data_IF_544781068112
#
_entry.id   IF_544781068112
#
_cell.length_a   1.000
_cell.length_b   1.000
_cell.length_c   1.000
_cell.angle_alpha   90.00
_cell.angle_beta   90.00
_cell.angle_gamma   90.00
#
_symmetry.space_group_name_H-M   'P 1'
#
loop_
_entity.id
_entity.type
_entity.pdbx_description
1 polymer ?
#
# COMPACT_ATOMS: atom_id res chain seq x y z
N UNK A 1 -22.13 12.63 -4.52
CA UNK A 1 -22.09 11.16 -5.09
C UNK A 1 -20.92 11.29 -5.97
N UNK A 2 -19.78 11.13 -5.79
CA UNK A 2 -18.76 10.95 -6.94
C UNK A 2 -19.14 9.82 -7.37
N UNK A 3 -18.41 9.77 -9.14
CA UNK A 3 -18.84 8.48 -9.81
C UNK A 3 -19.00 7.20 -9.38
N UNK A 4 -19.91 6.86 -9.39
CA UNK A 4 -19.85 5.02 -8.75
C UNK A 4 -19.56 4.24 -10.04
N UNK A 5 -18.54 4.61 -11.10
CA UNK A 5 -18.11 4.40 -12.59
C UNK A 5 -16.73 3.61 -12.01
N UNK A 6 -15.93 4.11 -11.28
CA UNK A 6 -14.75 3.44 -11.22
C UNK A 6 -14.45 1.96 -10.38
N UNK A 7 -15.52 2.66 -9.46
CA UNK A 7 -15.67 1.17 -8.51
C UNK A 7 -16.38 -0.16 -9.23
N UNK A 8 -17.22 0.21 -9.95
CA UNK A 8 -18.37 -0.61 -11.27
C UNK A 8 -17.28 -1.41 -11.82
N UNK A 9 -16.08 -0.55 -12.37
CA UNK A 9 -14.91 -0.88 -13.41
C UNK A 9 -14.35 -1.95 -12.62
N UNK A 10 -13.78 -1.46 -11.71
CA UNK A 10 -13.10 -2.58 -10.34
C UNK A 10 -13.19 -4.06 -10.33
N UNK A 11 -14.56 -3.98 -9.87
CA UNK A 11 -15.64 -5.04 -9.50
C UNK A 11 -15.70 -5.97 -11.16
N UNK A 12 -16.09 -4.95 -11.76
CA UNK A 12 -16.00 -6.16 -13.18
C UNK A 12 -14.61 -6.42 -13.65
N UNK A 13 -13.36 -6.20 -13.37
CA UNK A 13 -12.41 -6.54 -13.25
C UNK A 13 -11.79 -7.85 -12.49
N UNK A 14 -12.22 -7.24 -11.26
CA UNK A 14 -12.31 -8.52 -10.21
C UNK A 14 -13.13 -9.45 -10.32
N UNK A 15 -14.31 -9.64 -11.43
CA UNK A 15 -15.16 -10.54 -11.40
C UNK A 15 -14.31 -11.47 -12.86
N UNK A 16 -13.56 -10.74 -13.51
CA UNK A 16 -13.41 -11.55 -14.97
C UNK A 16 -11.80 -12.18 -14.58
N UNK A 17 -10.95 -11.53 -13.70
CA UNK A 17 -9.91 -11.97 -13.82
C UNK A 17 -9.38 -12.80 -12.53
N UNK A 18 -8.45 -13.84 -12.58
CA UNK A 18 -8.25 -15.24 -11.74
C UNK A 18 -7.16 -14.64 -11.18
N UNK A 19 -6.20 -14.41 -11.59
CA UNK A 19 -4.94 -14.43 -10.86
C UNK A 19 -4.13 -13.30 -10.83
N UNK A 20 -4.19 -12.27 -9.15
CA UNK A 20 -4.37 -11.13 -9.02
C UNK A 20 -3.02 -10.85 -8.05
N UNK A 21 -2.08 -9.74 -8.18
CA UNK A 21 -1.12 -9.54 -6.92
C UNK A 21 -1.22 -7.66 -6.57
N UNK A 22 -1.60 -8.06 -5.37
CA UNK A 22 -1.93 -7.12 -4.58
C UNK A 22 -0.38 -6.17 -4.11
N UNK A 23 -0.02 -4.90 -4.59
CA UNK A 23 1.09 -4.52 -4.51
C UNK A 23 1.09 -3.39 -3.45
N UNK A 24 1.73 -3.25 -2.25
CA UNK A 24 1.90 -2.18 -1.21
C UNK A 24 3.05 -1.19 -1.73
N UNK A 25 3.39 0.03 -1.45
CA UNK A 25 4.75 0.77 -1.59
C UNK A 25 5.47 0.45 -0.88
N UNK A 26 6.98 1.38 -0.26
CA UNK A 26 7.89 1.13 0.49
C UNK A 26 7.15 1.61 1.84
N UNK A 27 7.22 1.29 3.12
CA UNK A 27 6.68 1.64 4.54
C UNK A 27 5.65 1.58 4.44
N UNK A 28 4.62 0.88 4.32
CA UNK A 28 3.39 0.94 4.41
C UNK A 28 2.86 1.85 5.53
N UNK A 29 1.87 2.41 5.50
CA UNK A 29 1.12 2.66 6.43
C UNK A 29 -0.01 2.15 7.41
N UNK A 30 -0.53 1.81 8.21
CA UNK A 30 -1.17 0.98 9.06
C UNK A 30 -2.92 0.69 8.42
N UNK A 31 -2.84 2.19 8.03
CA UNK A 31 -4.33 2.31 7.22
C UNK A 31 -4.05 1.47 5.37
N UNK A 32 -3.42 1.81 4.66
CA UNK A 32 -2.83 1.08 3.91
C UNK A 32 -2.83 -0.57 3.64
N UNK A 33 -1.99 -0.82 4.58
CA UNK A 33 -1.66 -2.14 4.80
C UNK A 33 -3.06 -2.85 5.21
N UNK A 34 -4.15 -2.72 6.16
CA UNK A 34 -5.04 -3.03 6.80
C UNK A 34 -6.05 -3.30 5.73
N UNK A 35 -5.66 -2.03 4.53
CA UNK A 35 -6.78 -2.15 3.32
C UNK A 35 -6.66 -3.33 2.41
N UNK A 36 -4.74 -3.43 2.25
CA UNK A 36 -4.36 -4.34 1.41
C UNK A 36 -5.01 -5.61 1.91
N UNK A 37 -4.78 -5.84 3.60
CA UNK A 37 -4.79 -7.57 3.57
C UNK A 37 -6.77 -7.45 4.07
N UNK A 38 -7.29 -6.88 3.97
CA UNK A 38 -8.72 -6.92 3.66
C UNK A 38 -9.10 -7.19 2.26
N UNK A 39 -8.38 -6.24 1.32
CA UNK A 39 -8.88 -6.66 -0.22
C UNK A 39 -8.58 -8.23 -0.12
N UNK A 40 -6.96 -8.59 -0.06
CA UNK A 40 -6.50 -10.07 -0.36
C UNK A 40 -7.49 -10.92 0.34
N UNK A 41 -8.00 -10.93 1.68
CA UNK A 41 -8.85 -11.90 2.29
C UNK A 41 -10.03 -11.91 1.84
N UNK A 42 -10.75 -10.72 1.45
CA UNK A 42 -11.77 -10.63 0.93
C UNK A 42 -11.77 -11.47 -0.77
N UNK A 43 -11.05 -11.16 -1.59
CA UNK A 43 -10.57 -12.05 -3.12
C UNK A 43 -10.32 -13.46 -2.72
N UNK A 44 -9.53 -13.83 -1.96
CA UNK A 44 -9.13 -15.33 -1.17
C UNK A 44 -10.61 -16.06 -0.81
N UNK A 45 -11.46 -15.65 -0.09
CA UNK A 45 -12.81 -15.93 -0.05
C UNK A 45 -13.66 -16.40 -1.33
N UNK A 46 -13.53 -14.98 -2.83
CA UNK A 46 -14.09 -15.06 -3.18
C UNK A 46 -13.42 -15.93 -4.63
N UNK A 47 -12.72 -17.01 -4.36
CA UNK A 47 -12.16 -17.89 -4.64
C UNK A 47 -11.36 -17.31 -6.10
N UNK A 48 -10.28 -16.17 -5.72
CA UNK A 48 -9.39 -15.71 -6.69
C UNK A 48 -8.19 -16.17 -5.97
N UNK A 49 -7.34 -16.34 -6.92
CA UNK A 49 -5.78 -16.53 -6.52
C UNK A 49 -4.75 -14.91 -6.66
N UNK A 50 -5.14 -14.87 -5.37
CA UNK A 50 -5.00 -13.59 -4.84
C UNK A 50 -3.05 -13.53 -4.04
N UNK A 51 -2.02 -12.72 -4.50
CA UNK A 51 -0.92 -12.88 -3.26
C UNK A 51 -0.75 -11.11 -3.16
N UNK A 52 -0.06 -11.04 -1.90
CA UNK A 52 0.02 -9.75 -1.42
C UNK A 52 1.65 -9.42 -1.63
N UNK A 53 1.90 -7.97 -1.64
CA UNK A 53 3.18 -8.06 -1.70
C UNK A 53 3.82 -6.59 -0.94
N UNK A 54 4.35 -6.58 -0.85
CA UNK A 54 4.98 -5.44 -0.33
C UNK A 54 7.23 -5.67 -0.31
N UNK A 55 8.03 -4.49 -0.55
CA UNK A 55 9.34 -4.98 -0.81
C UNK A 55 9.74 -4.51 0.78
N UNK A 56 9.11 -3.81 1.55
CA UNK A 56 9.47 -3.18 3.27
C UNK A 56 8.44 -4.50 3.86
N UNK A 57 9.16 -4.85 5.07
CA UNK A 57 8.17 -5.54 6.05
C UNK A 57 7.58 -4.84 6.93
N UNK A 58 6.29 -5.11 6.85
CA UNK A 58 5.13 -4.57 7.02
C UNK A 58 5.41 -4.12 8.97
N UNK A 59 5.26 -3.48 9.17
CA UNK A 59 5.49 -3.39 10.78
C UNK A 59 4.82 -4.34 11.59
N UNK A 60 5.60 -5.05 12.25
CA UNK A 60 4.93 -6.34 13.17
C UNK A 60 4.04 -5.60 14.08
N UNK A 61 4.02 -4.21 14.93
CA UNK A 61 3.21 -4.12 15.60
C UNK A 61 1.80 -3.78 15.12
N UNK A 62 1.36 -3.53 14.00
CA UNK A 62 0.56 -3.77 13.06
C UNK A 62 -0.34 -4.73 13.64
N UNK A 63 -0.02 -6.12 13.74
CA UNK A 63 -0.82 -6.62 14.28
C UNK A 63 -2.14 -7.23 13.48
N UNK A 64 -1.79 -7.36 12.06
CA UNK A 64 -3.20 -7.15 11.38
C UNK A 64 -3.39 -8.79 10.56
N UNK A 65 -4.78 -9.13 11.02
CA UNK A 65 -4.81 -10.62 10.26
C UNK A 65 -4.53 -10.70 8.69
N UNK A 66 -3.91 -11.78 8.85
CA UNK A 66 -3.01 -12.37 7.06
C UNK A 66 -1.81 -11.62 6.98
N UNK A 67 -1.01 -10.78 8.04
CA UNK A 67 0.09 -10.13 7.50
C UNK A 67 1.43 -10.45 7.61
N UNK A 68 1.00 -12.22 8.16
CA UNK A 68 2.55 -12.90 7.80
C UNK A 68 2.51 -13.34 6.07
N UNK A 69 1.19 -13.17 5.36
CA UNK A 69 1.45 -13.74 4.13
C UNK A 69 1.76 -12.70 2.88
N UNK A 70 2.11 -11.75 3.70
CA UNK A 70 2.65 -10.28 2.50
C UNK A 70 3.98 -11.34 2.28
N UNK A 71 4.36 -11.24 1.33
CA UNK A 71 5.46 -11.26 0.11
C UNK A 71 6.62 -10.69 0.14
N UNK A 72 7.47 -10.70 0.43
CA UNK A 72 8.26 -9.92 -0.41
C UNK A 72 9.07 -9.62 -1.79
N UNK A 73 8.46 -10.24 -2.88
CA UNK A 73 8.47 -10.56 -4.18
C UNK A 73 7.89 -10.79 -4.64
N UNK A 74 7.08 -10.14 -5.66
CA UNK A 74 6.17 -10.51 -7.16
C UNK A 74 5.84 -11.65 -7.41
N UNK A 75 5.33 -12.55 -6.54
CA UNK A 75 4.78 -13.94 -6.98
C UNK A 75 3.24 -13.92 -7.91
N UNK A 76 3.31 -14.16 -8.63
CA UNK A 76 2.00 -14.38 -9.72
C UNK A 76 1.54 -15.87 -9.69
N UNK A 77 1.00 -16.62 -9.53
CA UNK A 77 0.31 -18.03 -9.32
C UNK A 77 0.43 -17.89 -11.12
N UNK A 78 1.92 -19.36 -10.94
CA UNK A 78 1.73 -19.75 -12.51
C UNK A 78 1.36 -20.79 -12.65
N UNK A 79 1.98 -21.84 -13.39
CA UNK A 79 2.52 -23.52 -13.74
C UNK A 79 3.29 -24.00 -13.11
N UNK A 80 4.33 -22.96 -12.40
CA UNK A 80 5.34 -23.73 -11.71
C UNK A 80 5.01 -23.81 -10.23
N UNK A 81 5.37 -25.39 -9.80
CA UNK A 81 4.59 -25.60 -8.66
C UNK A 81 6.17 -25.48 -7.90
N UNK A 82 5.54 -24.60 -6.34
CA UNK A 82 6.70 -24.70 -5.16
C UNK A 82 6.66 -25.32 -4.81
N UNK A 83 7.35 -26.22 -4.17
CA UNK A 83 7.42 -27.14 -2.93
C UNK A 83 8.23 -26.53 -1.73
N UNK A 84 7.66 -25.83 -0.30
CA UNK A 84 8.24 -25.33 0.36
C UNK A 84 8.62 -26.30 1.86
N UNK A 85 9.67 -26.12 2.55
CA UNK A 85 9.80 -26.93 3.67
C UNK A 85 10.48 -26.65 4.61
N UNK A 86 10.38 -26.07 5.96
CA UNK A 86 10.56 -25.50 6.85
C UNK A 86 11.93 -26.18 7.31
N UNK A 87 13.44 -25.84 7.26
CA UNK A 87 14.75 -26.34 7.32
C UNK A 87 15.24 -25.90 8.48
N UNK A 88 14.62 -25.30 9.47
CA UNK A 88 14.92 -24.63 10.89
C UNK A 88 14.93 -26.24 11.73
N UNK A 89 16.26 -26.02 12.57
CA UNK A 89 16.34 -26.95 13.05
C UNK A 89 16.40 -28.88 12.64
N UNK A 90 16.24 -28.93 10.98
CA UNK A 90 16.32 -30.32 10.64
C UNK A 90 17.50 -29.95 9.39
N UNK A 91 18.27 -29.05 8.64
CA UNK A 91 19.20 -28.85 7.53
C UNK A 91 18.95 -29.06 6.59
N UNK A 92 19.20 -29.02 4.92
CA UNK A 92 19.08 -29.60 4.46
C UNK A 92 20.76 -29.80 3.72
N UNK A 93 20.91 -31.36 3.58
CA UNK A 93 22.47 -31.28 2.66
C UNK A 93 22.02 -31.83 1.12
N UNK A 94 21.02 -32.65 0.77
CA UNK A 94 21.01 -32.82 -0.69
C UNK A 94 19.38 -32.73 -0.99
N UNK A 95 19.05 -32.10 -2.13
CA UNK A 95 17.76 -32.10 -2.81
C UNK A 95 17.88 -32.65 -4.46
N UNK A 96 17.18 -34.03 -4.53
CA UNK A 96 17.30 -34.58 -5.70
C UNK A 96 15.86 -34.60 -6.66
N UNK A 97 15.57 -35.05 -7.64
CA UNK A 97 14.61 -35.58 -8.30
C UNK A 97 14.58 -36.70 -9.18
N UNK A 98 13.32 -37.28 -8.74
CA UNK A 98 13.22 -38.60 -10.12
C UNK A 98 12.32 -38.75 -10.66
N UNK A 99 11.83 -39.04 -11.31
CA UNK A 99 10.33 -39.37 -12.34
C UNK A 99 10.13 -40.40 -12.76
N UNK A 100 9.57 -40.98 -11.67
CA UNK A 100 9.11 -42.71 -11.68
C UNK A 100 7.29 -42.78 -11.58
N UNK A 101 7.09 -44.25 -12.41
CA UNK A 101 5.18 -44.11 -12.14
C UNK A 101 4.48 -43.09 -12.34
N UNK A 102 4.83 -41.73 -13.18
CA UNK A 102 3.99 -40.73 -13.96
C UNK A 102 3.91 -39.87 -12.35
N UNK A 103 5.04 -39.92 -11.35
CA UNK A 103 5.05 -39.43 -10.28
C UNK A 103 6.74 -38.62 -10.66
N UNK A 104 6.85 -36.79 -9.59
CA UNK A 104 7.82 -36.28 -9.76
C UNK A 104 8.12 -36.38 -8.54
N UNK A 105 9.36 -37.02 -7.83
CA UNK A 105 9.85 -37.46 -6.65
C UNK A 105 10.95 -36.37 -6.11
N UNK A 106 10.46 -35.64 -5.17
CA UNK A 106 11.62 -34.54 -4.73
C UNK A 106 12.33 -35.12 -3.52
N UNK A 107 13.41 -35.69 -3.55
CA UNK A 107 14.27 -36.24 -2.28
C UNK A 107 14.86 -35.35 -1.60
N UNK A 108 14.71 -35.01 -0.56
CA UNK A 108 15.27 -34.44 0.52
C UNK A 108 15.92 -34.77 1.60
N UNK A 109 17.47 -34.47 1.43
CA UNK A 109 18.09 -35.58 2.59
C UNK A 109 18.04 -34.46 3.41
N UNK A 110 18.13 -34.45 4.94
CA UNK A 110 18.08 -33.95 6.61
C UNK A 110 19.77 -33.64 6.95
N UNK A 111 20.22 -32.72 6.97
CA UNK A 111 21.53 -32.75 7.56
C UNK A 111 22.10 -33.73 8.72
N UNK A 112 23.35 -34.52 8.63
CA UNK A 112 23.32 -35.36 9.88
C UNK A 112 23.40 -34.78 10.92
N UNK A 113 22.24 -35.79 12.12
CA UNK A 113 22.41 -35.78 13.76
C UNK A 113 20.94 -34.61 13.85
N UNK A 114 20.42 -34.11 12.79
CA UNK A 114 19.22 -33.11 13.29
C UNK A 114 18.19 -34.23 12.80
N UNK A 115 16.97 -33.31 13.01
CA UNK A 115 15.43 -33.91 12.94
C UNK A 115 14.76 -33.80 11.77
N UNK A 116 14.47 -35.11 11.59
CA UNK A 116 13.55 -35.56 10.54
C UNK A 116 12.19 -34.41 9.64
N UNK A 117 12.22 -34.15 8.43
CA UNK A 117 11.19 -33.55 8.42
C UNK A 117 9.88 -33.70 8.26
N UNK A 118 8.70 -33.16 8.66
CA UNK A 118 7.54 -33.41 8.99
C UNK A 118 6.78 -33.48 7.76
N UNK A 119 5.84 -34.39 7.03
CA UNK A 119 5.24 -34.26 5.78
C UNK A 119 4.18 -33.10 6.05
N UNK A 120 3.62 -32.99 7.17
CA UNK A 120 2.60 -32.11 7.55
C UNK A 120 2.95 -30.96 7.33
N UNK A 121 4.09 -30.37 7.81
CA UNK A 121 4.79 -29.26 7.28
C UNK A 121 4.68 -28.45 5.80
N UNK A 122 5.04 -29.75 4.88
CA UNK A 122 5.16 -29.66 3.26
C UNK A 122 3.83 -28.48 2.81
N UNK A 123 4.54 -27.08 2.07
CA UNK A 123 3.63 -26.29 1.77
C UNK A 123 3.91 -26.36 0.21
N UNK A 124 2.66 -26.31 -0.26
CA UNK A 124 2.97 -26.18 -1.98
C UNK A 124 1.97 -24.57 -2.19
N UNK A 125 3.37 -23.68 -3.23
CA UNK A 125 2.59 -22.92 -3.89
C UNK A 125 3.33 -23.16 -5.83
N UNK A 126 2.56 -21.99 -6.21
CA UNK A 126 2.96 -22.11 -8.02
C UNK A 126 3.61 -19.97 -7.85
N UNK A 127 4.65 -20.19 -9.07
CA UNK A 127 5.23 -19.32 -9.48
C UNK A 127 5.60 -18.99 -10.77
N UNK A 128 6.03 -18.35 -11.13
CA UNK A 128 6.69 -17.84 -12.63
C UNK A 128 4.90 -17.51 -13.50
N UNK A 129 4.18 -17.49 -12.76
CA UNK A 129 3.36 -16.70 -13.77
C UNK A 129 3.42 -15.21 -14.44
N UNK A 130 2.31 -14.79 -15.38
CA UNK A 130 2.17 -13.29 -15.37
C UNK A 130 0.83 -13.31 -14.93
N UNK A 131 0.92 -12.11 -13.42
CA UNK A 131 -0.42 -11.98 -13.02
C UNK A 131 -1.68 -11.10 -14.13
N UNK A 132 -3.13 -11.62 -13.93
CA UNK A 132 -4.08 -11.50 -15.03
C UNK A 132 -4.11 -9.89 -14.65
N UNK A 133 -3.95 -9.62 -13.44
CA UNK A 133 -3.85 -8.27 -12.49
C UNK A 133 -3.09 -7.65 -11.67
N UNK A 134 -3.00 -6.49 -12.07
CA UNK A 134 -2.19 -6.05 -10.42
C UNK A 134 -2.97 -5.02 -9.56
N UNK A 135 -2.89 -4.67 -8.63
CA UNK A 135 -3.49 -3.83 -8.02
C UNK A 135 -2.32 -3.27 -6.72
N UNK A 136 -2.65 -2.06 -6.60
CA UNK A 136 -1.61 -1.10 -6.48
C UNK A 136 -2.44 -0.33 -5.12
N UNK A 137 -2.09 -0.40 -4.10
CA UNK A 137 -2.61 -0.12 -2.96
C UNK A 137 -1.92 1.15 -2.28
N UNK A 138 -2.24 2.54 -2.03
CA UNK A 138 -1.73 3.91 -1.44
C UNK A 138 -0.61 4.08 -1.99
N UNK A 139 -0.12 3.94 -3.34
CA UNK A 139 0.88 4.29 -4.18
C UNK A 139 0.58 5.52 -5.15
N UNK A 140 1.20 6.50 -5.10
CA UNK A 140 0.64 7.40 -5.83
C UNK A 140 1.86 7.35 -7.39
N UNK A 141 2.66 6.88 -7.35
CA UNK A 141 3.43 6.39 -8.96
C UNK A 141 3.64 4.78 -8.33
N UNK A 142 4.18 4.40 -9.67
CA UNK A 142 5.19 2.88 -9.27
C UNK A 142 5.89 2.95 -8.68
N UNK A 143 7.27 4.00 -9.25
CA UNK A 143 8.30 3.89 -8.32
C UNK A 143 7.92 3.85 -6.80
N UNK A 144 6.82 4.49 -6.12
CA UNK A 144 6.31 4.63 -4.75
C UNK A 144 6.63 2.52 -3.98
N UNK A 145 6.24 1.98 -5.04
CA UNK A 145 6.36 0.50 -4.72
C UNK A 145 7.85 -0.13 -4.43
N UNK A 146 8.72 0.73 -4.94
CA UNK A 146 10.66 0.90 -4.61
C UNK A 146 11.03 -0.56 -5.34
N UNK A 147 11.62 -1.32 -4.62
CA UNK A 147 12.53 -2.48 -5.25
C UNK A 147 11.50 -3.26 -5.65
N UNK A 148 10.01 -3.42 -5.62
CA UNK A 148 9.29 -4.64 -5.93
C UNK A 148 8.63 -4.15 -7.40
N UNK A 149 8.91 -2.42 -7.88
CA UNK A 149 8.93 -2.20 -9.37
C UNK A 149 10.23 -2.30 -9.99
N UNK A 150 11.53 -1.41 -9.39
CA UNK A 150 12.21 -1.51 -10.93
C UNK A 150 13.00 -3.07 -10.67
N UNK A 151 12.84 -3.56 -9.98
CA UNK A 151 13.15 -5.55 -10.07
C UNK A 151 12.58 -6.03 -10.82
N UNK A 152 11.30 -5.78 -11.08
CA UNK A 152 10.17 -6.58 -11.73
C UNK A 152 9.47 -5.63 -12.35
N UNK A 153 9.84 -4.52 -13.28
CA UNK A 153 9.68 -3.81 -14.51
C UNK A 153 8.66 -4.75 -15.51
N UNK A 154 9.06 -5.92 -16.04
CA UNK A 154 8.58 -6.65 -17.08
C UNK A 154 7.19 -7.05 -16.48
N UNK A 155 6.98 -7.34 -15.39
CA UNK A 155 5.48 -7.82 -14.71
C UNK A 155 4.57 -7.14 -14.74
N UNK A 156 4.51 -6.12 -14.81
CA UNK A 156 3.93 -4.83 -14.91
C UNK A 156 3.38 -4.50 -16.30
N UNK A 157 4.52 -4.91 -17.74
CA UNK A 157 3.94 -4.44 -19.09
C UNK A 157 3.18 -5.21 -19.08
N UNK A 158 1.95 -4.48 -20.13
CA UNK A 158 1.06 -5.37 -20.60
C UNK A 158 0.20 -5.90 -20.04
N UNK A 159 0.15 -5.84 -17.97
CA UNK A 159 -0.66 -6.31 -17.21
C UNK A 159 -1.95 -4.87 -17.06
N UNK A 160 -3.29 -5.54 -16.58
CA UNK A 160 -4.19 -4.15 -16.04
C UNK A 160 -3.73 -4.15 -14.38
N UNK A 161 -3.61 -2.38 -14.31
CA UNK A 161 -3.11 -2.06 -13.20
C UNK A 161 -4.49 -1.28 -12.89
N UNK A 162 -5.05 -2.00 -11.47
CA UNK A 162 -5.82 -0.77 -10.54
C UNK A 162 -4.69 -0.26 -9.54
N UNK A 163 -5.20 1.48 -10.00
CA UNK A 163 -4.49 1.78 -8.48
C UNK A 163 -5.94 2.41 -7.52
N UNK A 164 -5.89 2.17 -6.82
CA UNK A 164 -6.33 2.54 -5.49
C UNK A 164 -5.74 3.66 -4.52
N UNK A 165 -6.00 5.33 -4.50
CA UNK A 165 -4.88 5.67 -4.05
C UNK A 165 -6.13 6.94 -3.00
N UNK A 166 -5.39 7.59 -2.54
CA UNK A 166 -5.62 9.31 -2.07
C UNK A 166 -4.66 10.23 -1.78
N UNK A 167 -3.81 10.16 -2.54
CA UNK A 167 -2.81 10.99 -2.59
C UNK A 167 -3.23 12.09 -3.62
N UNK A 168 -2.67 13.52 -3.05
CA UNK A 168 -3.00 14.14 -4.51
C UNK A 168 -2.01 14.76 -5.44
N UNK A 169 -1.09 13.56 -5.49
CA UNK A 169 0.23 13.73 -6.73
C UNK A 169 0.13 12.71 -6.75
N UNK A 170 -0.84 11.65 -7.09
CA UNK A 170 -1.29 10.19 -7.51
C UNK A 170 -1.25 10.98 -9.38
N UNK A 171 -0.36 9.85 -9.97
CA UNK A 171 -0.21 9.93 -11.24
C UNK A 171 -1.16 9.68 -12.30
N UNK A 172 -2.01 8.89 -11.61
CA UNK A 172 -2.79 8.17 -12.88
C UNK A 172 -2.54 7.04 -13.73
N UNK A 173 -1.16 6.33 -12.86
CA UNK A 173 -0.62 5.23 -13.57
C UNK A 173 -1.49 4.30 -13.70
N UNK A 174 -2.68 3.92 -13.25
CA UNK A 174 -3.76 2.62 -13.53
C UNK A 174 -4.34 2.38 -14.73
N UNK A 175 -4.81 1.37 -15.36
CA UNK A 175 -5.57 1.04 -16.09
C UNK A 175 -6.72 1.46 -15.99
N UNK A 176 -7.08 1.72 -14.63
CA UNK A 176 -8.32 1.96 -13.43
C UNK A 176 -7.72 3.00 -12.56
N UNK A 177 -8.40 3.94 -12.72
CA UNK A 177 -7.47 4.97 -10.95
C UNK A 177 -8.89 5.35 -10.06
N UNK A 178 -8.79 4.68 -8.96
CA UNK A 178 -9.96 4.85 -8.25
C UNK A 178 -8.99 5.60 -7.08
N UNK A 179 -8.87 7.11 -7.58
CA UNK A 179 -8.54 8.28 -6.26
C UNK A 179 -9.34 9.36 -5.60
N UNK A 180 -9.61 8.52 -4.67
CA UNK A 180 -10.37 10.08 -3.54
C UNK A 180 -9.64 10.72 -2.76
N UNK A 181 -9.30 12.00 -2.90
CA UNK A 181 -8.31 12.75 -2.38
C UNK A 181 -9.22 12.99 -0.81
N UNK A 182 -10.40 13.17 -0.75
CA UNK A 182 -11.13 13.63 0.66
C UNK A 182 -11.79 12.83 1.30
N UNK A 183 -11.57 11.29 0.67
CA UNK A 183 -11.67 10.00 1.50
C UNK A 183 -10.98 9.95 2.67
N UNK A 184 -11.52 10.24 4.26
CA UNK A 184 -10.67 9.71 5.33
C UNK A 184 -9.91 8.21 5.61
N UNK A 185 -10.22 7.22 4.48
CA UNK A 185 -8.81 6.10 5.01
C UNK A 185 -9.49 5.37 3.43
N UNK A 186 -7.85 4.53 3.65
CA UNK A 186 -7.99 2.92 2.32
C UNK A 186 -8.95 2.36 3.06
N UNK A 187 -9.12 1.86 4.04
CA UNK A 187 -10.24 1.27 4.67
C UNK A 187 -11.55 1.14 4.00
N UNK A 188 -11.71 2.57 4.03
CA UNK A 188 -13.47 2.93 3.11
C UNK A 188 -13.31 2.54 2.02
N UNK A 189 -12.20 2.63 1.37
CA UNK A 189 -12.20 2.77 -0.38
C UNK A 189 -12.05 1.39 -0.84
N UNK A 190 -11.74 0.74 0.04
CA UNK A 190 -11.75 -0.85 -0.08
C UNK A 190 -13.07 -1.72 0.49
N UNK A 191 -13.49 -1.38 1.78
CA UNK A 191 -14.53 -1.55 2.18
C UNK A 191 -15.56 -1.11 0.77
N UNK A 192 -15.87 0.12 0.32
CA UNK A 192 -16.83 -0.14 -1.20
C UNK A 192 -16.45 -1.32 -2.55
N UNK A 193 -15.56 -1.04 -2.37
CA UNK A 193 -15.10 -2.20 -3.79
C UNK A 193 -15.48 -3.68 -2.97
N UNK A 194 -15.25 -4.48 -1.97
CA UNK A 194 -15.66 -5.65 -1.65
C UNK A 194 -16.95 -5.28 -1.14
N UNK A 195 -17.97 -4.38 -1.06
CA UNK A 195 -19.23 -4.13 -0.64
C UNK A 195 -20.00 -4.72 -1.94
N UNK A 196 -19.43 -3.87 -3.13
CA UNK A 196 -20.27 -3.71 -4.61
C UNK A 196 -19.96 -4.88 -4.98
N UNK A 197 -18.46 -5.83 -5.04
CA UNK A 197 -18.15 -7.45 -5.27
C UNK A 197 -19.30 -8.24 -4.39
N UNK A 198 -19.90 -7.63 -3.46
CA UNK A 198 -20.84 -8.68 -2.90
C UNK A 198 -20.27 -10.01 -2.01
N UNK A 199 -18.61 -9.37 -1.50
CA UNK A 199 -17.95 -10.24 -0.49
C UNK A 199 -18.11 -9.92 0.86
N UNK A 200 -18.15 -11.51 0.89
CA UNK A 200 -18.63 -11.99 2.77
C UNK A 200 -17.95 -11.11 3.64
N UNK A 201 -18.10 -9.99 4.67
CA UNK A 201 -17.34 -9.36 5.71
C UNK A 201 -17.26 -10.72 7.04
N UNK A 202 -15.98 -11.14 7.29
CA UNK A 202 -16.06 -11.89 8.16
C UNK A 202 -15.08 -11.18 9.18
N UNK A 203 -14.66 -11.92 10.46
CA UNK A 203 -14.22 -10.78 11.54
C UNK A 203 -12.90 -10.64 11.09
N UNK A 204 -11.96 -11.29 10.45
CA UNK A 204 -10.66 -10.65 10.28
C UNK A 204 -10.86 -9.79 9.04
N UNK A 205 -11.77 -10.12 7.72
CA UNK A 205 -11.61 -8.54 7.07
C UNK A 205 -11.87 -7.56 7.69
N UNK A 206 -13.24 -7.68 8.68
CA UNK A 206 -13.66 -6.46 9.35
C UNK A 206 -12.78 -6.07 10.32
N UNK A 207 -11.87 -6.91 10.74
CA UNK A 207 -10.96 -6.16 12.32
C UNK A 207 -9.85 -5.36 11.57
N UNK A 208 -9.64 -5.54 10.28
CA UNK A 208 -8.61 -5.31 9.26
C UNK A 208 -9.12 -3.99 8.67
N UNK A 209 -10.60 -3.73 8.25
CA UNK A 209 -10.56 -2.32 7.89
C UNK A 209 -11.39 -1.20 9.01
N UNK A 210 -11.37 -1.75 10.05
CA UNK A 210 -12.09 -1.12 11.36
C UNK A 210 -10.21 -0.41 11.78
N UNK A 211 -9.84 -1.58 11.81
CA UNK A 211 -7.94 -0.81 12.07
C UNK A 211 -7.60 0.15 11.24
N UNK A 212 -7.79 0.58 10.35
CA UNK A 212 -7.13 1.29 9.18
C UNK A 212 -8.20 2.82 9.05
N UNK A 213 -9.26 2.05 9.44
CA UNK A 213 -10.49 3.60 9.74
C UNK A 213 -10.13 4.29 11.25
N UNK A 214 -10.08 2.92 11.81
CA UNK A 214 -9.70 3.89 13.46
C UNK A 214 -7.95 4.29 13.18
N UNK A 215 -7.01 4.14 12.86
CA UNK A 215 -5.78 4.82 12.83
C UNK A 215 -5.94 6.54 11.35
N UNK A 216 -6.54 6.22 10.53
CA UNK A 216 -6.35 7.05 9.64
C UNK A 216 -7.39 8.67 10.07
N UNK A 217 -8.52 7.92 10.84
CA UNK A 217 -9.24 9.03 11.56
C UNK A 217 -8.85 9.38 12.99
N UNK A 218 -7.43 8.96 13.59
CA UNK A 218 -7.68 9.18 14.65
C UNK A 218 -8.11 8.63 15.67
N UNK A 219 -8.76 8.01 15.99
CA UNK A 219 -9.41 7.59 16.54
C UNK A 219 -11.17 8.28 16.52
N UNK A 220 -11.36 8.17 15.36
CA UNK A 220 -12.68 9.49 14.82
C UNK A 220 -12.63 10.72 15.12
N UNK A 221 -11.23 11.63 15.49
CA UNK A 221 -11.13 12.78 16.41
C UNK A 221 -10.65 13.88 14.82
N UNK A 222 -10.58 12.88 13.84
CA UNK A 222 -9.88 13.72 12.47
C UNK A 222 -11.20 14.60 11.80
N UNK A 223 -10.68 15.88 11.54
CA UNK A 223 -12.15 16.78 10.60
C UNK A 223 -12.41 16.21 9.54
N UNK A 224 -11.54 15.47 8.54
CA UNK A 224 -11.97 14.77 7.68
C UNK A 224 -13.26 13.24 7.74
N UNK A 225 -13.81 12.92 9.02
CA UNK A 225 -14.72 12.50 9.78
C UNK A 225 -15.32 12.86 9.90
N UNK A 226 -16.77 11.67 8.72
CA UNK A 226 -18.13 12.18 8.55
C UNK A 226 -19.22 10.73 8.91
N UNK A 227 -20.37 11.12 8.32
CA UNK A 227 -21.91 10.07 8.72
C UNK A 227 -21.23 8.45 8.29
N UNK A 228 -20.63 8.64 6.76
CA UNK A 228 -20.11 7.38 6.10
C UNK A 228 -19.00 6.44 7.40
N UNK A 229 -18.38 7.46 7.85
CA UNK A 229 -17.19 6.61 8.52
C UNK A 229 -17.68 6.32 9.65
N UNK A 230 -18.75 6.89 10.55
CA UNK A 230 -19.22 6.58 11.79
C UNK A 230 -20.47 4.89 11.10
N UNK A 231 -20.80 4.80 10.38
CA UNK A 231 -21.91 4.02 9.47
C UNK A 231 -20.73 2.67 9.43
N UNK A 232 -19.81 3.10 8.83
CA UNK A 232 -18.79 2.16 8.73
C UNK A 232 -18.22 1.29 9.28
N UNK A 233 -17.75 1.76 11.02
CA UNK A 233 -17.35 1.65 12.26
C UNK A 233 -18.67 0.99 12.68
N UNK A 234 -19.37 1.04 12.62
CA UNK A 234 -20.94 -0.18 13.54
C UNK A 234 -21.09 -0.88 12.49
N UNK A 235 -20.75 -1.30 11.54
CA UNK A 235 -20.93 -2.19 11.03
C UNK A 235 -19.81 -3.24 11.07
N UNK A 236 -18.50 -2.31 10.63
CA UNK A 236 -17.45 -3.32 11.23
C UNK A 236 -17.58 -4.72 12.26
N UNK A 237 -17.72 -3.10 13.38
CA UNK A 237 -18.06 -4.13 14.85
C UNK A 237 -19.30 -5.19 14.57
N UNK A 238 -20.48 -5.06 13.75
CA UNK A 238 -21.52 -5.76 13.81
C UNK A 238 -20.88 -6.96 13.31
N UNK A 239 -19.76 -7.20 12.31
CA UNK A 239 -19.10 -8.18 11.50
C UNK A 239 -18.09 -8.79 12.46
N UNK A 240 -17.74 -8.45 13.79
CA UNK A 240 -17.30 -8.76 15.10
C UNK A 240 -15.50 -8.58 14.91
N UNK A 241 -15.38 -6.88 14.22
CA UNK A 241 -14.02 -6.48 13.99
C UNK A 241 -13.72 -5.95 15.61
N UNK A 242 -12.53 -6.88 16.14
CA UNK A 242 -11.54 -6.42 17.18
C UNK A 242 -11.29 -4.97 17.27
N UNK A 243 -11.63 -4.48 18.35
CA UNK A 243 -10.70 -3.13 18.71
C UNK A 243 -9.79 -3.90 19.42
N UNK A 244 -8.67 -3.69 19.02
CA UNK A 244 -7.30 -3.16 19.54
C UNK A 244 -6.91 -1.81 20.56
N UNK A 245 -6.52 -2.11 21.47
CA UNK A 245 -5.94 -1.23 22.19
C UNK A 245 -5.04 -0.19 21.47
N UNK A 246 -5.31 0.80 20.45
CA UNK A 246 -3.48 1.67 20.48
C UNK A 246 -3.08 2.30 21.33
N UNK A 247 -1.84 1.51 21.57
CA UNK A 247 -1.03 1.74 23.15
C UNK A 247 -1.11 3.30 22.86
N UNK A 248 -0.89 4.45 23.75
CA UNK A 248 -1.37 5.60 23.95
C UNK A 248 0.05 5.76 23.52
N UNK A 249 0.65 6.18 22.70
CA UNK A 249 1.86 6.76 22.80
C UNK A 249 2.61 7.46 24.64
N UNK A 250 3.26 7.02 24.85
CA UNK A 250 3.68 6.95 26.35
C UNK A 250 4.43 8.73 26.50
N UNK A 251 3.91 9.37 27.18
CA UNK A 251 4.39 10.80 27.07
C UNK A 251 6.05 10.09 27.74
N UNK A 252 6.34 10.80 26.57
CA UNK A 252 8.46 10.75 27.08
C UNK A 252 8.39 11.63 28.46
N UNK A 253 8.61 10.12 29.45
CA UNK A 253 9.23 10.50 30.68
C UNK A 253 10.76 10.75 30.64
N UNK A 254 10.73 11.54 30.21
CA UNK A 254 12.42 11.97 30.41
C UNK A 254 13.04 13.54 29.64
N UNK A 255 12.63 13.84 29.37
CA UNK A 255 12.63 15.05 29.00
C UNK A 255 12.83 16.53 30.06
N UNK A 256 13.95 16.55 30.57
CA UNK A 256 13.96 17.57 31.65
C UNK A 256 14.16 18.68 30.62
N UNK A 257 13.59 19.86 31.19
CA UNK A 257 13.33 21.12 30.13
C UNK A 257 14.77 21.72 31.12
N UNK A 258 15.86 22.44 30.71
CA UNK A 258 16.54 23.58 31.89
C UNK A 258 15.77 24.24 32.02
N UNK A 259 14.80 24.81 32.98
CA UNK A 259 14.80 25.61 33.62
C UNK A 259 15.93 26.50 34.35
N UNK A 260 15.98 27.58 33.10
CA UNK A 260 16.91 28.94 32.95
C UNK A 260 16.44 29.83 32.16
N UNK A 261 14.98 30.17 32.00
CA UNK A 261 14.35 31.83 31.45
C UNK A 261 13.17 32.27 32.47
N UNK A 262 13.47 33.18 32.76
CA UNK A 262 12.27 34.19 33.47
C UNK A 262 11.44 34.64 32.55
N UNK A 263 10.13 34.05 33.40
CA UNK A 263 9.08 34.23 32.85
C UNK A 263 8.57 35.56 33.28
N UNK A 264 7.41 36.19 32.15
CA UNK A 264 7.04 36.99 32.68
C UNK A 264 5.86 36.86 33.71
N UNK A 265 5.73 37.74 34.32
CA UNK A 265 4.40 37.18 35.09
C UNK A 265 2.69 37.91 34.52
N UNK A 266 1.68 37.27 34.26
CA UNK A 266 0.58 38.06 33.98
C UNK A 266 -0.07 37.13 33.20
N UNK A 267 -0.42 35.87 33.36
CA UNK A 267 -1.88 35.84 33.00
C UNK A 267 -2.12 34.34 33.53
N UNK A 268 -3.36 34.50 34.45
CA UNK A 268 -3.46 33.03 34.98
C UNK A 268 -4.52 32.52 34.24
N UNK A 269 -4.83 31.20 34.15
CA UNK A 269 -5.99 30.47 33.47
C UNK A 269 -6.24 30.19 34.49
N UNK A 270 -7.97 29.70 34.63
CA UNK A 270 -8.49 28.69 35.67
C UNK A 270 -7.96 27.77 35.40
N UNK A 271 -7.84 26.71 36.86
CA UNK A 271 -7.15 25.38 36.48
C UNK A 271 -9.13 24.65 36.69
N UNK A 272 -8.97 24.06 35.25
CA UNK A 272 -10.33 23.02 35.11
C UNK A 272 -9.84 21.37 35.91
N UNK A 273 -9.98 21.57 36.33
CA UNK A 273 -9.99 20.22 37.35
C UNK A 273 -11.10 18.63 36.34
N UNK A 274 -10.70 17.83 35.53
CA UNK A 274 -10.96 17.21 35.40
C UNK A 274 -11.26 16.04 36.37
N UNK A 275 -12.29 15.70 37.59
CA UNK A 275 -12.89 15.01 38.05
C UNK A 275 -13.20 13.70 37.45
N UNK A 276 -12.91 12.51 37.26
CA UNK A 276 -13.40 11.15 36.40
C UNK A 276 -13.99 10.74 37.55
N UNK A 277 -15.26 10.19 37.70
CA UNK A 277 -16.08 9.56 38.90
C UNK A 277 -15.91 8.49 38.79
N UNK A 278 -15.42 7.86 40.12
CA UNK A 278 -15.25 6.25 40.48
C UNK A 278 -16.41 4.97 39.62
N UNK A 279 -16.10 4.18 39.21
CA UNK A 279 -17.15 2.93 39.03
C UNK A 279 -18.28 2.85 40.04
N UNK A 280 -18.33 3.07 40.66
CA UNK A 280 -18.92 2.62 42.04
C UNK A 280 -20.73 3.49 41.90
N UNK A 281 -20.13 4.91 41.44
CA UNK A 281 -21.67 5.82 41.14
C UNK A 281 -22.61 5.93 40.14
N UNK A 282 -22.16 4.55 39.35
CA UNK A 282 -23.13 4.11 37.94
C UNK A 282 -23.96 2.87 38.10
N UNK A 283 -24.58 2.76 39.44
CA UNK A 283 -25.46 1.68 39.24
C UNK A 283 -26.62 2.29 40.39
N UNK A 284 -27.53 3.21 39.87
CA UNK A 284 -28.88 3.22 40.02
C UNK A 284 -29.51 3.63 39.32
N UNK A 285 -29.95 3.37 38.19
CA UNK A 285 -31.09 4.12 37.64
C UNK A 285 -32.54 3.08 38.05
N UNK A 286 -33.53 4.01 38.86
CA UNK A 286 -34.17 3.75 38.97
C UNK A 286 -35.53 4.90 38.82
N UNK A 287 -36.64 4.61 37.99
CA UNK A 287 -36.91 5.96 37.60
C UNK A 287 -37.66 6.90 38.35
N UNK A 288 -36.80 8.01 37.84
CA UNK A 288 -37.64 9.64 38.30
C UNK A 288 -36.97 10.40 37.21
N UNK A 289 -37.29 11.54 36.72
CA UNK A 289 -37.20 12.71 35.68
C UNK A 289 -35.71 13.53 36.01
N UNK A 290 -34.86 13.68 34.74
CA UNK A 290 -34.30 14.60 34.73
C UNK A 290 -34.33 15.99 35.40
N UNK A 291 -33.97 16.59 36.48
CA UNK A 291 -34.16 17.68 36.43
C UNK A 291 -33.16 18.66 35.29
N UNK A 292 -34.51 19.77 35.36
CA UNK A 292 -34.03 20.57 34.34
C UNK A 292 -32.89 21.71 35.18
N UNK A 293 -31.74 21.54 33.99
CA UNK A 293 -30.87 22.73 34.47
C UNK A 293 -30.89 23.95 34.14
N UNK A 294 -30.99 24.95 35.25
CA UNK A 294 -31.51 26.31 34.60
C UNK A 294 -30.10 27.01 34.61
N UNK A 295 -30.12 27.87 33.34
CA UNK A 295 -29.21 28.67 33.13
C UNK A 295 -29.18 30.04 33.76
N UNK A 296 -28.46 30.23 34.74
CA UNK A 296 -27.86 31.08 35.22
C UNK A 296 -27.41 32.55 33.89
N UNK A 297 -28.16 33.82 34.23
CA UNK A 297 -27.93 35.02 33.50
C UNK A 297 -26.61 35.49 33.18
N UNK A 298 -26.13 35.83 32.14
CA UNK A 298 -25.21 36.25 31.75
C UNK A 298 -25.27 37.96 32.15
N UNK A 299 -24.82 38.63 32.96
CA UNK A 299 -24.86 40.07 32.96
C UNK A 299 -23.83 40.60 32.13
N UNK A 300 -25.03 41.50 31.33
CA UNK A 300 -23.88 42.24 30.39
C UNK A 300 -23.38 43.49 30.80
N UNK A 301 -22.47 43.56 30.71
CA UNK A 301 -21.53 44.72 31.69
C UNK A 301 -21.32 45.36 30.33
N UNK A 302 -22.03 46.24 29.67
CA UNK A 302 -21.95 47.90 28.82
C UNK A 302 -20.17 48.15 28.73
N UNK A 303 -19.68 48.17 27.63
CA UNK A 303 -18.30 48.60 27.32
C UNK A 303 -18.45 50.00 27.13
N UNK A 304 -18.44 51.07 27.49
CA UNK A 304 -18.12 52.35 26.68
C UNK A 304 -16.99 52.54 26.06
N UNK A 305 -16.80 53.27 24.99
CA UNK A 305 -15.86 53.23 24.52
C UNK A 305 -15.07 55.03 24.88
N UNK A 306 -13.79 54.87 25.44
CA UNK A 306 -12.41 55.61 25.51
C UNK A 306 -12.05 56.00 24.62
N UNK A 307 -11.95 57.07 24.64
CA UNK A 307 -10.65 57.90 22.84
C UNK A 307 -9.40 57.57 23.87
N UNK A 308 -8.05 57.16 22.90
CA UNK A 308 -7.07 57.63 23.35
C UNK A 308 -5.88 57.83 22.54
N UNK A 309 -6.11 59.13 22.14
CA UNK A 309 -5.13 59.87 21.25
C UNK A 309 -4.02 59.11 21.39
N UNK A 310 -3.05 58.77 19.98
CA UNK A 310 -2.10 57.76 20.01
C UNK A 310 -1.05 59.44 19.47
N UNK A 311 0.16 59.78 20.32
CA UNK A 311 1.11 60.56 19.90
C UNK A 311 2.19 59.72 19.50
N UNK A 312 2.88 60.12 18.25
CA UNK A 312 4.15 59.58 18.26
C UNK A 312 5.05 59.83 18.93
N UNK A 313 5.70 59.10 19.37
CA UNK A 313 7.64 59.73 19.30
C UNK A 313 8.17 59.20 18.00
N UNK A 314 8.85 60.59 17.34
CA UNK A 314 10.13 60.57 16.40
C UNK A 314 11.29 59.50 16.42
N UNK A 315 11.77 58.78 16.23
CA UNK A 315 12.80 57.77 15.75
C UNK A 315 13.72 58.74 14.94
N UNK A 316 15.06 59.32 15.00
CA UNK A 316 16.28 60.11 14.28
C UNK A 316 16.51 59.42 12.86
N UNK A 317 16.69 59.59 11.58
CA UNK A 317 17.47 59.32 10.81
C UNK A 317 18.78 59.19 10.63
N UNK A 318 19.07 57.79 10.19
CA UNK A 318 20.69 57.84 9.59
C UNK A 318 20.34 56.99 8.54
N UNK A 319 20.54 57.58 7.47
CA UNK A 319 21.20 57.07 6.15
C UNK A 319 21.07 55.85 5.06
N UNK A 320 20.77 55.68 4.38
CA UNK A 320 20.97 55.14 3.14
C UNK A 320 21.86 53.90 2.58
N UNK A 321 21.83 52.90 2.20
CA UNK A 321 22.39 52.11 1.22
C UNK A 321 21.29 51.31 0.85
N UNK A 322 21.95 51.34 -0.54
CA UNK A 322 20.62 51.00 -2.30
C UNK A 322 20.24 49.68 -1.86
N UNK A 323 19.52 49.75 -2.88
CA UNK A 323 19.09 47.72 -2.93
C UNK A 323 19.87 47.96 -4.29
N UNK A 324 20.50 46.72 -4.77
CA UNK A 324 20.77 46.79 -6.03
C UNK A 324 19.32 45.50 -7.00
N UNK A 325 19.21 46.02 -8.06
CA UNK A 325 18.02 45.65 -9.19
C UNK A 325 18.37 44.39 -9.62
N UNK A 326 17.21 43.70 -10.12
CA UNK A 326 16.97 42.40 -10.57
C UNK A 326 17.60 42.65 -11.91
N UNK A 327 18.47 41.60 -12.61
CA UNK A 327 19.08 41.41 -14.27
C UNK A 327 17.94 40.85 -14.75
N UNK A 328 17.43 41.71 -15.87
CA UNK A 328 16.82 41.61 -16.71
C UNK A 328 17.13 40.16 -17.69
N UNK A 329 16.38 38.94 -18.17
CA UNK A 329 16.72 38.21 -18.85
C UNK A 329 17.01 38.52 -20.63
N UNK A 330 18.15 38.23 -21.32
CA UNK A 330 18.04 38.89 -22.47
C UNK A 330 16.90 37.97 -23.56
N UNK A 331 16.70 38.65 -24.76
CA UNK A 331 15.40 37.78 -25.64
C UNK A 331 16.13 36.67 -26.12
N UNK A 332 15.20 35.86 -26.60
CA UNK A 332 15.63 34.75 -27.21
C UNK A 332 15.05 35.00 -28.31
N UNK A 333 16.30 34.38 -29.91
CA UNK A 333 15.34 34.65 -31.32
C UNK A 333 14.12 33.87 -31.69
N UNK A 334 13.00 34.23 -32.16
CA UNK A 334 12.03 34.02 -32.95
C UNK A 334 12.53 32.73 -33.79
N UNK A 335 12.09 31.77 -33.85
CA UNK A 335 12.22 30.57 -34.85
C UNK A 335 10.83 30.50 -36.01
N UNK A 336 10.21 30.68 -37.19
CA UNK A 336 9.21 31.07 -37.85
C UNK A 336 8.28 29.44 -38.15
N UNK A 337 7.28 29.94 -37.50
CA UNK A 337 6.32 28.66 -37.62
C UNK A 337 5.77 28.86 -39.20
N UNK A 338 5.76 28.01 -40.12
CA UNK A 338 4.62 28.22 -41.90
C UNK A 338 3.57 27.85 -41.36
N UNK A 339 2.26 28.57 -41.69
CA UNK A 339 1.48 28.70 -41.69
C UNK A 339 0.85 27.39 -42.97
N UNK A 340 -0.56 27.14 -42.13
CA UNK A 340 -1.63 26.10 -42.79
C UNK A 340 -1.99 26.79 -44.09
N UNK A 341 -2.19 26.48 -45.50
CA UNK A 341 -2.66 27.13 -46.62
C UNK A 341 -3.19 26.06 -47.61
N UNK A 342 -4.63 25.96 -47.26
CA UNK A 342 -5.73 25.42 -48.09
C UNK A 342 -5.15 25.68 -49.92
N UNK A 343 -4.92 24.19 -50.12
CA UNK A 343 -5.21 23.98 -51.85
C UNK A 343 -5.86 22.56 -51.99
N UNK A 344 -6.89 22.75 -52.72
CA UNK A 344 -7.16 21.76 -53.97
C UNK A 344 -6.83 20.46 -54.07
N UNK A 345 -8.13 19.73 -53.93
CA UNK A 345 -8.42 18.31 -55.13
C UNK A 345 -7.46 18.27 -56.36
N UNK A 346 -6.75 17.38 -57.01
CA UNK A 346 -6.64 16.83 -58.46
C UNK A 346 -6.27 14.97 -57.82
N UNK A 347 -6.90 14.42 -58.38
CA UNK A 347 -6.97 12.93 -59.04
C UNK A 347 -5.29 12.21 -59.95
N UNK A 348 -5.14 11.76 -59.47
CA UNK A 348 -4.15 10.53 -60.42
C UNK A 348 -4.15 9.39 -59.82
N UNK A 349 -4.33 8.08 -60.74
CA UNK A 349 -4.28 6.98 -60.22
C UNK A 349 -2.76 6.67 -60.48
N UNK A 350 -2.65 5.18 -60.44
CA UNK A 350 -1.69 4.62 -59.39
C UNK A 350 -0.58 4.26 -60.48
N UNK A 351 0.88 4.60 -59.52
CA UNK A 351 2.41 4.21 -60.35
C UNK A 351 2.59 2.96 -59.61
N UNK A 352 2.84 1.62 -60.89
CA UNK A 352 3.57 0.77 -60.54
C UNK A 352 4.93 0.53 -59.89
N UNK A 353 4.97 0.07 -58.41
CA UNK A 353 6.19 0.06 -57.67
C UNK A 353 7.85 -0.91 -58.22
N UNK A 354 8.74 -1.03 -58.53
CA UNK A 354 9.82 -1.80 -58.95
C UNK A 354 9.90 -2.61 -57.87
N UNK A 355 9.96 -4.08 -58.69
CA UNK A 355 10.06 -5.59 -57.85
C UNK A 355 11.67 -4.89 -57.23
N UNK A 356 11.69 -5.30 -55.64
CA UNK A 356 13.24 -5.40 -55.17
C UNK A 356 13.61 -7.44 -55.10
N UNK A 357 14.92 -7.37 -55.05
CA UNK A 357 14.96 -8.89 -55.78
C UNK A 357 15.30 -9.61 -53.88
N UNK A 358 15.08 -10.78 -54.54
CA UNK A 358 14.96 -11.37 -52.99
C UNK A 358 16.29 -11.72 -52.15
N UNK A 359 15.78 -11.95 -51.06
CA UNK A 359 17.34 -12.48 -50.16
C UNK A 359 17.47 -13.72 -50.13
N UNK A 360 18.73 -13.90 -49.94
CA UNK A 360 19.35 -14.99 -50.15
C UNK A 360 19.53 -15.78 -48.78
N UNK A 361 19.50 -17.37 -48.83
CA UNK A 361 19.55 -17.77 -47.66
C UNK A 361 20.15 -17.21 -46.27
N UNK A 362 19.61 -17.06 -45.38
CA UNK A 362 20.06 -16.75 -43.81
C UNK A 362 21.13 -17.95 -42.98
N UNK A 363 22.06 -17.50 -42.77
CA UNK A 363 22.64 -18.43 -42.12
C UNK A 363 22.78 -18.98 -40.57
N UNK A 364 22.48 -20.30 -40.38
CA UNK A 364 22.10 -20.73 -39.44
C UNK A 364 22.38 -19.83 -38.06
N UNK A 365 21.49 -19.68 -36.99
CA UNK A 365 21.88 -19.22 -35.23
C UNK A 365 22.97 -20.58 -34.68
N UNK A 366 23.86 -19.49 -34.43
CA UNK A 366 24.93 -20.70 -33.57
C UNK A 366 24.27 -21.12 -32.31
N UNK A 367 24.81 -22.34 -31.82
CA UNK A 367 24.69 -23.91 -30.82
C UNK A 367 24.52 -23.56 -29.52
N UNK A 368 23.71 -22.49 -28.81
CA UNK A 368 23.67 -22.61 -27.14
C UNK A 368 22.86 -22.88 -26.92
N UNK A 369 21.81 -23.77 -27.54
CA UNK A 369 20.82 -24.48 -26.77
C UNK A 369 20.93 -26.06 -26.85
N UNK A 370 22.25 -26.30 -26.24
CA UNK A 370 22.69 -27.14 -25.91
C UNK A 370 22.61 -27.33 -23.96
N UNK A 371 21.89 -27.85 -23.44
CA UNK A 371 22.15 -27.94 -21.79
C UNK A 371 23.93 -28.48 -21.28
N UNK A 372 24.59 -27.93 -20.95
CA UNK A 372 25.73 -28.62 -20.35
C UNK A 372 25.26 -29.58 -19.26
N UNK A 373 26.01 -31.14 -19.58
CA UNK A 373 25.67 -31.97 -18.90
C UNK A 373 27.30 -32.54 -17.96
N UNK A 374 27.01 -32.03 -17.06
CA UNK A 374 28.37 -31.89 -16.16
C UNK A 374 28.35 -33.31 -15.60
N UNK A 375 29.56 -34.23 -16.27
CA UNK A 375 29.94 -35.31 -16.04
C UNK A 375 31.17 -35.31 -14.85
N UNK A 376 30.28 -35.97 -13.41
CA UNK A 376 31.36 -35.82 -12.55
C UNK A 376 32.34 -36.82 -12.66
N UNK A 377 33.63 -36.64 -12.79
CA UNK A 377 34.89 -37.44 -12.48
C UNK A 377 34.76 -38.53 -11.25
N UNK A 378 34.42 -39.38 -11.13
CA UNK A 378 34.36 -40.36 -10.29
C UNK A 378 36.50 -41.22 -10.21
N UNK A 379 37.22 -40.43 -9.02
CA UNK A 379 38.56 -41.39 -9.25
C UNK A 379 38.51 -42.64 -9.13
N UNK A 380 38.77 -43.82 -9.95
CA UNK A 380 39.10 -44.96 -9.89
C UNK A 380 39.91 -45.73 -8.65
N UNK A 381 39.60 -45.93 -7.50
CA UNK A 381 40.05 -46.63 -6.50
C UNK A 381 40.64 -48.11 -7.18
N UNK A 382 42.05 -48.16 -6.76
CA UNK A 382 42.73 -49.73 -7.53
C UNK A 382 41.96 -50.72 -6.43
N UNK A 383 41.71 -51.81 -6.57
CA UNK A 383 41.67 -53.09 -6.34
C UNK A 383 42.57 -54.01 -7.26
N UNK A 384 43.46 -54.37 -7.05
CA UNK A 384 44.78 -55.62 -7.80
C UNK A 384 44.67 -56.73 -6.85
N UNK A 385 44.65 -57.81 -7.77
CA UNK A 385 44.92 -59.44 -7.41
C UNK A 385 43.58 -59.74 -7.28
N UNK A 386 43.81 -61.45 -7.54
CA UNK A 386 44.44 -62.35 -8.28
C UNK A 386 43.94 -63.65 -9.04
N UNK A 387 44.52 -64.11 -9.99
CA UNK A 387 44.05 -65.43 -10.50
C UNK A 387 44.35 -66.10 -9.81
N UNK A 388 43.33 -67.52 -9.61
CA UNK A 388 43.08 -68.89 -10.47
C UNK A 388 42.01 -69.41 -10.79
#
# INVERSE_FOLDING_TARGET
MKDGNEVAHIVQFLKEKLSIVICLPVQPTLDASAAALALYLGLLKDGKQVTITCSDEINPDFMLPGQENVLSEIQAPGDTLVVSIPIQGTGVQDVTYTIENEKVNIVIKPEEGLEKFNPKNVQYSYKGGKPDLIITIYAPTLESLGELYTNNMEAFQGVSIINIDRHFTNSGFGTVNYVDKQNPSMAQMVFDILKDLKTEFDKDIATNLYAGLSTATNNFSAHTVNAQTFRLAALLLEKGAEKRAMRPLMPMQGMRMPMGGVMPSGFGAPPVSYSYPEPADMMAVDGQQMPIVQSVPISSQQRQPKQQQQQMPQQQQTAAQQRPSRPQRPPQPQQDIPQIGTSEEKESQPQTMPVQPEPGPEPEPEDWLKPKIFQGNVPAQGGGGMKV
#
